data_IF_399124439898
#
_entry.id   IF_399124439898
#
_cell.length_a   1.000
_cell.length_b   1.000
_cell.length_c   1.000
_cell.angle_alpha   90.00
_cell.angle_beta   90.00
_cell.angle_gamma   90.00
#
_symmetry.space_group_name_H-M   'P 1'
#
loop_
_entity.id
_entity.type
_entity.pdbx_description
1 polymer ?
#
# COMPACT_ATOMS: atom_id res chain seq x y z
N UNK A 1 15.52 -15.70 26.24
CA UNK A 1 14.84 -15.94 25.31
C UNK A 1 14.13 -14.74 24.31
N UNK A 2 14.67 -13.40 25.10
CA UNK A 2 14.68 -12.38 24.04
C UNK A 2 15.60 -12.56 22.95
N UNK A 3 16.78 -12.67 22.84
CA UNK A 3 17.79 -13.11 21.85
C UNK A 3 17.04 -13.52 21.01
N UNK A 4 16.30 -14.90 21.31
CA UNK A 4 16.30 -15.51 19.83
C UNK A 4 14.90 -15.05 19.39
N UNK A 5 13.84 -14.16 20.26
CA UNK A 5 12.98 -13.25 19.60
C UNK A 5 13.86 -12.18 18.85
N UNK A 6 14.72 -11.75 19.15
CA UNK A 6 15.66 -10.42 18.39
C UNK A 6 15.83 -11.00 16.95
N UNK A 7 16.58 -12.24 17.04
CA UNK A 7 16.49 -13.06 15.38
C UNK A 7 15.65 -13.63 14.71
N UNK A 8 14.80 -13.97 15.56
CA UNK A 8 12.95 -13.93 14.67
C UNK A 8 12.71 -12.76 14.13
N UNK A 9 12.52 -11.81 15.00
CA UNK A 9 12.20 -10.25 14.68
C UNK A 9 13.20 -9.85 13.59
N UNK A 10 14.27 -9.92 13.37
CA UNK A 10 15.63 -9.82 12.35
C UNK A 10 14.96 -10.34 10.68
N UNK A 11 14.94 -11.84 11.04
CA UNK A 11 14.27 -12.28 10.01
C UNK A 11 13.20 -12.04 9.06
N UNK A 12 12.38 -11.06 10.05
CA UNK A 12 11.13 -10.86 9.25
C UNK A 12 11.00 -9.58 8.42
N UNK A 13 12.08 -8.74 9.05
CA UNK A 13 12.46 -7.73 8.62
C UNK A 13 13.01 -8.31 7.14
N UNK A 14 13.61 -9.58 6.55
CA UNK A 14 14.11 -9.96 5.48
C UNK A 14 13.04 -10.59 4.79
N UNK A 15 11.71 -10.88 4.98
CA UNK A 15 10.83 -11.13 4.40
C UNK A 15 9.64 -10.33 4.43
N UNK A 16 9.78 -9.33 5.15
CA UNK A 16 8.80 -8.29 4.35
C UNK A 16 9.65 -7.40 3.43
N UNK A 17 10.89 -7.51 3.34
CA UNK A 17 11.96 -6.55 1.84
C UNK A 17 11.81 -7.18 0.54
N UNK A 18 11.62 -8.87 1.14
CA UNK A 18 11.34 -9.50 -0.17
C UNK A 18 9.88 -9.58 -0.96
N UNK A 19 9.05 -9.18 0.05
CA UNK A 19 7.65 -8.62 -0.45
C UNK A 19 7.63 -7.57 -1.14
N UNK A 20 8.62 -6.35 -0.40
CA UNK A 20 8.60 -5.16 -1.27
C UNK A 20 8.97 -5.43 -2.38
N UNK A 21 9.95 -6.09 -2.74
CA UNK A 21 10.86 -6.22 -3.92
C UNK A 21 9.91 -6.70 -5.00
N UNK A 22 9.33 -7.79 -4.46
CA UNK A 22 8.73 -8.48 -5.26
C UNK A 22 7.23 -7.56 -5.91
N UNK A 23 6.43 -6.67 -4.70
CA UNK A 23 5.61 -5.65 -5.34
C UNK A 23 6.29 -4.25 -6.20
N UNK A 24 7.32 -3.98 -5.82
CA UNK A 24 7.82 -3.09 -6.71
C UNK A 24 8.28 -3.76 -7.96
N UNK A 25 8.39 -4.74 -8.09
CA UNK A 25 9.15 -5.78 -9.77
C UNK A 25 7.86 -6.09 -10.42
N UNK A 26 6.79 -5.74 -10.04
CA UNK A 26 5.75 -6.04 -10.64
C UNK A 26 4.30 -7.08 -9.85
N UNK A 27 3.48 -7.23 -10.65
CA UNK A 27 2.45 -8.17 -10.11
C UNK A 27 0.92 -8.31 -10.74
N UNK A 28 -0.29 -8.32 -9.98
CA UNK A 28 -1.34 -8.05 -9.99
C UNK A 28 -1.26 -6.27 -9.82
N UNK A 29 -2.06 -5.83 -10.51
CA UNK A 29 -2.48 -4.04 -10.45
C UNK A 29 -3.31 -3.51 -9.84
N UNK A 30 -3.38 -3.63 -8.61
CA UNK A 30 -4.20 -2.96 -6.99
C UNK A 30 -4.87 -2.10 -8.17
N UNK A 31 -6.43 -2.33 -7.85
CA UNK A 31 -7.80 -1.46 -8.06
C UNK A 31 -7.65 -0.40 -7.42
N UNK A 32 -8.44 0.77 -7.73
CA UNK A 32 -8.37 2.43 -7.45
C UNK A 32 -8.58 2.22 -5.81
N UNK A 33 -9.50 1.38 -5.43
CA UNK A 33 -9.99 0.55 -4.12
C UNK A 33 -9.80 -0.72 -3.46
N UNK A 34 -8.93 -0.92 -3.16
CA UNK A 34 -8.08 -2.37 -3.25
C UNK A 34 -8.90 -2.76 -1.74
N UNK A 35 -9.29 -1.76 -0.72
CA UNK A 35 -9.87 -2.56 0.54
C UNK A 35 -11.48 -2.29 0.51
N UNK A 36 -11.79 -2.96 1.46
CA UNK A 36 -12.77 -3.36 1.94
C UNK A 36 -13.19 -1.83 3.14
N UNK A 37 -14.30 -1.19 2.83
CA UNK A 37 -14.81 -0.17 3.77
C UNK A 37 -13.68 0.79 3.90
N UNK A 38 -12.56 1.11 2.40
CA UNK A 38 -11.74 2.68 2.44
C UNK A 38 -12.95 3.68 1.97
N UNK A 39 -13.29 4.53 2.92
CA UNK A 39 -13.93 6.39 3.00
C UNK A 39 -12.75 6.75 2.79
N UNK A 40 -13.09 8.07 2.00
CA UNK A 40 -12.90 9.51 1.77
C UNK A 40 -12.24 9.47 0.07
N UNK A 41 -11.79 11.09 -0.21
CA UNK A 41 -11.31 11.08 -1.40
C UNK A 41 -10.59 10.32 -2.04
N UNK A 42 -9.51 9.92 -1.05
CA UNK A 42 -8.40 9.20 -2.13
C UNK A 42 -8.76 7.93 -2.93
N UNK A 43 -10.00 7.51 -2.27
CA UNK A 43 -10.15 5.94 -3.16
C UNK A 43 -11.33 6.58 -4.41
N UNK A 44 -11.47 7.39 -4.61
CA UNK A 44 -11.90 8.42 -5.90
C UNK A 44 -10.71 8.25 -7.10
N UNK A 45 -9.95 8.57 -6.81
CA UNK A 45 -8.73 8.56 -7.58
C UNK A 45 -8.49 7.53 -7.97
N UNK A 46 -8.04 6.84 -9.48
CA UNK A 46 -7.31 6.00 -9.98
C UNK A 46 -6.27 5.62 -9.42
N UNK A 47 -5.45 4.02 -8.97
CA UNK A 47 -3.96 3.44 -9.03
C UNK A 47 -3.47 3.30 -10.20
N UNK A 48 -1.93 3.78 -10.36
CA UNK A 48 -1.74 4.81 -9.81
C UNK A 48 -2.30 6.39 -9.99
N UNK A 49 -1.96 6.85 -8.88
CA UNK A 49 -2.57 8.22 -9.00
C UNK A 49 -2.21 9.75 -9.44
N UNK A 50 -2.43 10.65 -10.58
CA UNK A 50 -2.07 10.89 -11.56
C UNK A 50 -1.28 12.18 -10.48
N UNK A 51 -1.09 12.89 -11.41
CA UNK A 51 0.01 14.12 -10.73
C UNK A 51 -0.39 14.95 -10.16
N UNK A 52 -1.98 15.69 -10.77
CA UNK A 52 -2.72 16.46 -10.54
C UNK A 52 -4.18 15.50 -10.01
N UNK A 53 -4.87 15.72 -8.96
CA UNK A 53 -5.60 14.22 -8.24
C UNK A 53 -6.67 15.04 -8.52
N UNK A 54 -7.13 16.27 -8.58
CA UNK A 54 -8.35 17.17 -8.46
C UNK A 54 -8.85 18.25 -9.49
N UNK A 55 -8.56 18.66 -10.60
CA UNK A 55 -8.98 19.70 -11.61
C UNK A 55 -10.43 20.47 -10.81
N UNK A 56 -11.14 19.68 -10.51
CA UNK A 56 -12.50 20.37 -10.12
C UNK A 56 -12.68 19.99 -8.57
N UNK A 57 -12.77 20.71 -7.44
CA UNK A 57 -12.92 20.69 -6.07
C UNK A 57 -14.15 19.24 -5.70
N UNK A 58 -14.10 18.15 -5.55
CA UNK A 58 -14.91 17.33 -5.08
C UNK A 58 -16.48 17.90 -4.09
N UNK A 59 -16.92 17.44 -4.05
CA UNK A 59 -18.08 17.87 -3.33
C UNK A 59 -17.97 16.64 -2.21
N UNK A 60 -18.15 17.23 -1.29
CA UNK A 60 -18.05 16.20 0.34
C UNK A 60 -19.36 16.58 1.02
N UNK A 61 -20.07 15.55 1.13
CA UNK A 61 -21.45 15.68 1.92
C UNK A 61 -21.54 15.74 3.07
#
# INVERSE_FOLDING_TARGET
MVSIGGFLFGLSQLIFLAVVIQCVRGGEKAAAKPWDGAEGLEWTVPSPAPHHTFSTPPKVD
#
